data_IF_324160721103
#
_entry.id   IF_324160721103
#
_cell.length_a   1.000
_cell.length_b   1.000
_cell.length_c   1.000
_cell.angle_alpha   90.00
_cell.angle_beta   90.00
_cell.angle_gamma   90.00
#
_symmetry.space_group_name_H-M   'P 1'
#
loop_
_entity.id
_entity.type
_entity.pdbx_description
1 polymer ?
#
# COMPACT_ATOMS: atom_id res chain seq x y z
N UNK A 1 15.97 16.83 -8.32
CA UNK A 1 17.10 15.36 -9.19
C UNK A 1 15.96 14.17 -8.75
N UNK A 2 16.57 13.31 -10.54
CA UNK A 2 15.66 12.20 -10.29
C UNK A 2 16.82 11.44 -9.89
N UNK A 3 16.57 9.81 -9.25
CA UNK A 3 17.30 8.64 -8.80
C UNK A 3 17.90 8.44 -10.53
N UNK A 4 19.06 8.60 -10.83
CA UNK A 4 19.74 8.27 -12.05
C UNK A 4 20.53 7.03 -11.53
N UNK A 5 21.04 6.25 -11.78
CA UNK A 5 22.47 5.10 -12.19
C UNK A 5 23.37 5.16 -12.89
N UNK A 6 24.33 5.03 -12.79
CA UNK A 6 25.30 4.74 -13.69
C UNK A 6 25.39 3.58 -14.09
N UNK A 7 25.41 3.22 -15.11
CA UNK A 7 25.92 2.36 -16.20
C UNK A 7 26.77 2.78 -17.19
N UNK A 8 28.20 2.47 -17.01
CA UNK A 8 29.39 2.71 -18.02
C UNK A 8 29.36 1.92 -18.77
N UNK A 9 28.75 1.55 -19.68
CA UNK A 9 28.73 0.91 -21.09
C UNK A 9 29.20 1.85 -22.44
N UNK A 10 30.56 1.88 -22.29
CA UNK A 10 31.77 2.98 -22.59
C UNK A 10 30.84 3.58 -24.05
N UNK A 11 29.92 4.00 -24.39
CA UNK A 11 29.82 5.00 -25.22
C UNK A 11 28.16 6.14 -25.06
N UNK A 12 27.27 4.94 -24.84
CA UNK A 12 26.05 6.13 -24.72
C UNK A 12 25.16 5.88 -23.20
N UNK A 13 24.82 6.82 -22.99
CA UNK A 13 23.76 7.52 -21.81
C UNK A 13 22.41 6.85 -22.14
N UNK A 14 22.13 5.30 -21.72
CA UNK A 14 20.72 4.88 -22.36
C UNK A 14 19.82 5.07 -20.96
N UNK A 15 18.62 4.83 -21.77
CA UNK A 15 17.09 5.31 -20.60
C UNK A 15 17.45 4.47 -19.02
N UNK A 16 17.00 4.95 -18.19
CA UNK A 16 17.09 4.29 -17.23
C UNK A 16 16.06 3.21 -16.80
N UNK A 17 16.44 1.80 -16.74
CA UNK A 17 15.71 0.58 -16.34
C UNK A 17 15.73 -0.01 -14.81
N UNK A 18 14.82 -0.20 -14.16
CA UNK A 18 15.29 -0.88 -12.68
C UNK A 18 14.72 -2.44 -13.06
N UNK A 19 16.13 -3.30 -13.18
CA UNK A 19 15.66 -4.70 -13.86
C UNK A 19 14.54 -5.30 -12.47
N UNK A 20 14.14 -6.29 -13.25
CA UNK A 20 13.18 -7.35 -12.25
C UNK A 20 13.49 -8.08 -11.30
N UNK A 21 14.74 -8.21 -11.62
CA UNK A 21 15.36 -9.02 -10.10
C UNK A 21 15.90 -7.67 -9.09
N UNK A 22 16.25 -6.62 -9.61
CA UNK A 22 16.60 -5.60 -8.47
C UNK A 22 16.25 -5.70 -7.05
N UNK A 23 15.05 -6.00 -6.66
CA UNK A 23 14.96 -5.85 -5.49
C UNK A 23 15.29 -7.38 -4.51
N UNK A 24 14.98 -7.89 -5.25
CA UNK A 24 15.56 -9.42 -5.21
C UNK A 24 16.50 -9.37 -4.59
N UNK A 25 17.87 -9.25 -5.48
CA UNK A 25 19.27 -9.25 -5.53
C UNK A 25 19.83 -8.29 -4.28
N UNK A 26 19.23 -7.54 -4.23
CA UNK A 26 19.03 -6.33 -2.76
C UNK A 26 18.82 -6.88 -1.80
N UNK A 27 17.82 -8.02 -1.43
CA UNK A 27 17.27 -8.25 -0.35
C UNK A 27 18.15 -9.62 -0.02
N UNK A 28 18.42 -10.25 -0.88
CA UNK A 28 19.64 -11.55 -0.75
C UNK A 28 20.65 -11.27 -0.54
N UNK A 29 21.58 -9.73 -0.19
CA UNK A 29 23.08 -9.66 -0.05
C UNK A 29 22.76 -9.41 1.94
N UNK A 30 24.11 -10.21 1.82
CA UNK A 30 24.19 -10.08 3.68
C UNK A 30 24.83 -8.88 3.38
N UNK A 31 24.75 -8.80 4.88
CA UNK A 31 25.32 -7.48 5.29
C UNK A 31 26.78 -7.37 5.12
N UNK A 32 27.83 -8.60 5.43
CA UNK A 32 29.08 -8.81 5.15
C UNK A 32 29.79 -8.62 3.98
N UNK A 33 29.01 -9.19 3.04
CA UNK A 33 28.77 -8.89 1.34
C UNK A 33 28.84 -7.62 1.02
N UNK A 34 27.65 -7.24 1.38
CA UNK A 34 27.86 -5.53 1.13
C UNK A 34 28.71 -4.74 1.40
N UNK A 35 29.36 -5.21 2.79
CA UNK A 35 29.96 -4.35 3.34
C UNK A 35 31.77 -4.84 2.32
N UNK A 36 31.97 -5.79 2.14
CA UNK A 36 33.56 -6.35 0.98
C UNK A 36 32.98 -5.52 -0.20
N UNK A 37 31.46 -5.74 -1.17
CA UNK A 37 31.15 -5.28 -2.26
C UNK A 37 31.56 -3.47 -1.91
N UNK A 38 31.55 -2.37 -0.83
CA UNK A 38 31.31 -1.14 -0.87
C UNK A 38 33.15 -1.10 -0.24
N UNK A 39 34.17 -1.93 0.01
CA UNK A 39 35.38 -2.11 0.58
C UNK A 39 36.04 -2.53 -0.68
N UNK A 40 35.57 -3.38 -1.98
CA UNK A 40 36.19 -3.89 -2.96
C UNK A 40 37.34 -3.66 -3.05
N UNK A 41 38.47 -3.40 -3.83
CA UNK A 41 39.47 -2.89 -4.31
C UNK A 41 39.19 -2.79 -5.92
N UNK A 42 37.99 -3.70 -6.45
CA UNK A 42 37.15 -2.87 -7.74
C UNK A 42 36.75 -1.36 -7.68
N UNK A 43 37.02 -0.45 -8.32
CA UNK A 43 35.90 0.29 -8.75
C UNK A 43 34.62 0.09 -8.91
N UNK A 44 34.71 -0.70 -10.04
CA UNK A 44 33.20 -1.20 -10.55
C UNK A 44 32.27 -2.05 -9.53
N UNK A 45 32.64 -2.46 -8.78
CA UNK A 45 32.12 -3.33 -7.97
C UNK A 45 31.56 -2.36 -6.56
N UNK A 46 32.44 -1.45 -6.62
CA UNK A 46 32.45 -0.50 -5.31
C UNK A 46 31.49 0.69 -5.92
N UNK A 47 31.22 1.05 -7.26
CA UNK A 47 30.46 2.29 -7.57
C UNK A 47 29.05 1.32 -7.85
N UNK A 48 29.01 0.69 -8.22
CA UNK A 48 27.42 -0.48 -8.30
C UNK A 48 27.08 -0.67 -7.37
N UNK A 49 27.62 -1.04 -5.94
CA UNK A 49 27.57 -1.26 -4.52
C UNK A 49 26.42 0.07 -4.08
N UNK A 50 27.27 0.86 -4.71
CA UNK A 50 26.87 2.43 -4.00
C UNK A 50 25.70 3.01 -4.84
N UNK A 51 26.15 2.48 -6.19
CA UNK A 51 24.64 2.99 -6.76
C UNK A 51 23.45 2.05 -6.56
N UNK A 52 23.36 0.96 -6.76
CA UNK A 52 22.37 0.23 -6.27
C UNK A 52 21.46 0.72 -4.79
N UNK A 53 22.27 0.81 -3.61
CA UNK A 53 22.05 1.55 -2.61
C UNK A 53 21.12 2.48 -2.63
N UNK A 54 21.71 3.81 -3.35
CA UNK A 54 21.20 5.34 -3.87
C UNK A 54 19.85 4.78 -4.58
N UNK A 55 19.92 4.27 -5.15
CA UNK A 55 18.56 3.48 -6.42
C UNK A 55 17.59 3.36 -5.42
N UNK A 56 17.60 2.28 -4.72
CA UNK A 56 16.48 1.86 -3.47
C UNK A 56 16.29 2.99 -2.23
N UNK A 57 17.11 3.68 -2.34
CA UNK A 57 17.00 4.83 -1.59
C UNK A 57 15.78 5.40 -2.22
N UNK A 58 16.04 6.01 -3.02
CA UNK A 58 15.21 7.47 -3.77
C UNK A 58 13.68 6.28 -4.30
N UNK A 59 14.05 5.13 -4.38
CA UNK A 59 12.70 4.09 -4.64
C UNK A 59 12.12 4.04 -3.66
N UNK A 60 12.48 3.93 -2.06
CA UNK A 60 11.80 4.14 -0.74
C UNK A 60 11.93 5.79 -0.80
N UNK A 61 12.25 6.86 -1.03
CA UNK A 61 11.71 7.69 -0.58
C UNK A 61 10.63 8.56 -1.69
N UNK A 62 10.79 7.63 -2.77
CA UNK A 62 9.39 8.19 -3.74
C UNK A 62 8.40 6.92 -3.30
N UNK A 63 8.29 5.83 -2.69
CA UNK A 63 7.45 5.61 -2.40
C UNK A 63 7.12 5.90 -0.41
N UNK A 64 7.33 6.63 0.24
CA UNK A 64 7.29 7.40 0.97
C UNK A 64 6.76 8.46 0.96
N UNK A 65 6.54 9.40 -0.41
CA UNK A 65 6.34 10.50 -0.75
C UNK A 65 4.44 9.99 -0.58
N UNK A 66 4.14 10.65 0.60
CA UNK A 66 2.41 10.51 0.81
C UNK A 66 1.66 10.91 0.06
N UNK A 67 1.95 11.52 -0.82
CA UNK A 67 0.75 12.06 -2.65
C UNK A 67 0.89 10.71 -3.68
N UNK A 68 2.09 9.47 -3.48
CA UNK A 68 1.57 8.74 -4.40
C UNK A 68 -0.01 8.54 -4.38
N UNK A 69 -0.63 8.27 -5.66
CA UNK A 69 -2.04 8.08 -5.99
C UNK A 69 -2.17 6.24 -5.30
N UNK A 70 -1.17 5.40 -5.52
CA UNK A 70 -1.07 4.51 -4.81
C UNK A 70 -1.22 4.15 -2.93
N UNK A 71 -0.66 5.63 -2.33
CA UNK A 71 -1.04 5.60 -1.07
C UNK A 71 -2.61 5.62 -0.67
N UNK A 72 -3.15 6.43 -2.10
CA UNK A 72 -4.60 7.27 -2.11
C UNK A 72 -5.16 6.34 -1.64
N UNK A 73 -4.80 5.25 -2.99
CA UNK A 73 -6.13 4.16 -3.15
C UNK A 73 -5.84 3.05 -1.81
N UNK A 74 -4.27 2.83 -1.64
CA UNK A 74 -3.85 1.86 0.12
C UNK A 74 -5.06 2.01 1.10
N UNK A 75 -4.99 3.88 1.58
CA UNK A 75 -5.58 4.22 2.40
C UNK A 75 -7.08 4.30 2.33
N UNK A 76 -7.79 4.40 0.63
CA UNK A 76 -9.13 4.17 0.87
C UNK A 76 -9.92 3.41 0.83
N UNK A 77 -8.80 1.83 0.66
CA UNK A 77 -9.22 0.50 0.84
C UNK A 77 -9.34 -0.09 2.17
N UNK A 78 -8.47 0.25 3.08
CA UNK A 78 -8.21 0.34 4.13
C UNK A 78 -9.51 0.78 5.01
N UNK A 79 -10.15 2.28 4.80
CA UNK A 79 -11.02 2.73 5.35
C UNK A 79 -12.35 2.03 4.51
N UNK A 80 -12.36 1.58 3.35
CA UNK A 80 -13.34 0.58 3.21
C UNK A 80 -13.76 -0.34 3.51
N UNK A 81 -12.54 -1.12 4.10
CA UNK A 81 -12.28 -2.45 4.62
C UNK A 81 -12.84 -2.32 6.36
N UNK A 82 -12.25 -1.44 6.85
CA UNK A 82 -13.12 -0.89 7.99
C UNK A 82 -14.75 -0.60 8.28
N UNK A 83 -14.93 0.06 7.12
CA UNK A 83 -16.82 0.39 6.93
C UNK A 83 -17.49 -1.31 7.15
N UNK A 84 -16.77 -2.01 6.01
CA UNK A 84 -17.55 -3.27 5.75
C UNK A 84 -17.50 -4.18 7.02
N UNK A 85 -16.24 -3.90 7.93
CA UNK A 85 -16.34 -4.11 9.56
C UNK A 85 -17.42 -3.89 10.34
N UNK A 86 -17.43 -3.11 9.84
CA UNK A 86 -18.50 -2.20 11.38
C UNK A 86 -20.09 -2.41 11.17
N UNK A 87 -19.80 -2.66 9.49
CA UNK A 87 -21.42 -3.19 9.20
C UNK A 87 -21.30 -4.64 9.18
N UNK A 88 -20.93 -5.97 8.98
CA UNK A 88 -20.45 -7.06 9.17
C UNK A 88 -20.80 -6.99 10.76
N UNK A 89 -19.94 -6.45 12.17
CA UNK A 89 -20.03 -6.83 13.47
C UNK A 89 -21.56 -6.02 13.49
N UNK A 90 -22.35 -5.46 13.28
CA UNK A 90 -23.33 -5.08 14.01
C UNK A 90 -24.37 -6.17 14.09
N UNK A 91 -25.60 -5.48 14.98
CA UNK A 91 -26.54 -6.58 15.16
C UNK A 91 -28.21 -6.60 14.48
N UNK A 92 -28.29 -6.21 13.41
CA UNK A 92 -28.48 -5.93 12.25
C UNK A 92 -28.47 -5.19 11.31
N UNK A 93 -29.15 -5.00 10.34
CA UNK A 93 -28.41 -3.95 9.07
C UNK A 93 -29.14 -2.34 9.66
N UNK A 94 -29.70 -1.85 10.26
CA UNK A 94 -30.18 -0.47 10.96
C UNK A 94 -29.06 -0.02 11.60
N UNK A 95 -28.54 -0.78 13.12
CA UNK A 95 -27.03 -0.91 13.38
C UNK A 95 -26.33 -0.44 12.80
N UNK A 96 -26.07 -1.69 11.56
CA UNK A 96 -24.75 -1.72 10.47
C UNK A 96 -24.71 -0.21 9.53
N UNK A 97 -25.69 0.03 9.42
CA UNK A 97 -25.94 1.77 8.68
C UNK A 97 -25.08 2.54 9.52
N UNK A 98 -26.57 2.48 10.52
CA UNK A 98 -26.08 3.46 11.79
C UNK A 98 -24.64 3.94 11.81
N UNK A 99 -23.99 2.13 12.29
CA UNK A 99 -22.55 2.73 12.30
C UNK A 99 -21.28 3.11 11.86
N UNK A 100 -21.53 2.55 9.95
CA UNK A 100 -21.10 3.28 9.05
C UNK A 100 -21.29 4.99 9.31
N UNK A 101 -22.30 5.18 8.88
CA UNK A 101 -23.08 6.49 9.01
C UNK A 101 -22.21 7.57 10.02
N UNK A 102 -22.44 6.96 11.31
CA UNK A 102 -21.40 7.59 12.17
C UNK A 102 -19.99 7.47 12.22
N UNK A 103 -19.08 6.70 11.69
CA UNK A 103 -18.23 6.90 11.43
C UNK A 103 -17.43 7.70 9.90
N UNK A 104 -18.28 7.78 8.95
CA UNK A 104 -18.40 8.61 7.86
C UNK A 104 -18.34 9.90 8.33
N UNK A 105 -19.39 9.97 9.43
CA UNK A 105 -19.83 11.79 9.82
C UNK A 105 -18.68 12.20 11.08
N UNK A 106 -18.44 10.88 11.84
CA UNK A 106 -17.49 12.36 13.07
C UNK A 106 -15.96 11.22 13.02
N UNK A 107 -15.78 10.57 12.54
CA UNK A 107 -14.39 9.24 12.46
C UNK A 107 -13.55 10.06 11.58
N UNK A 108 -14.15 10.03 10.25
CA UNK A 108 -13.22 10.34 9.02
C UNK A 108 -12.50 11.09 8.86
N UNK A 109 -12.95 12.41 9.18
CA UNK A 109 -12.28 13.34 9.22
C UNK A 109 -10.55 13.48 10.51
N UNK A 110 -11.62 13.21 11.04
CA UNK A 110 -10.54 12.99 12.70
C UNK A 110 -9.38 12.02 12.83
N UNK A 111 -9.33 10.54 11.85
CA UNK A 111 -8.66 9.94 11.67
C UNK A 111 -7.99 10.18 10.37
N UNK A 112 -8.26 10.97 9.34
CA UNK A 112 -7.89 11.25 8.11
C UNK A 112 -8.08 12.72 7.56
N UNK A 113 -7.31 13.54 8.68
CA UNK A 113 -7.39 14.59 8.29
C UNK A 113 -6.86 15.44 6.93
N UNK A 114 -6.20 14.55 6.08
CA UNK A 114 -5.47 15.18 4.82
C UNK A 114 -6.25 14.19 3.65
N UNK A 115 -7.57 13.96 4.06
CA UNK A 115 -8.37 13.56 2.92
C UNK A 115 -8.28 14.60 2.06
N UNK A 116 -8.24 14.38 0.95
CA UNK A 116 -8.82 15.34 -0.22
C UNK A 116 -10.39 15.52 -0.76
N UNK A 117 -11.07 16.31 -1.39
CA UNK A 117 -12.46 16.38 -1.54
C UNK A 117 -13.10 15.23 -2.41
N UNK A 118 -12.10 14.74 -3.10
CA UNK A 118 -12.44 13.58 -4.17
C UNK A 118 -12.40 12.47 -3.62
N UNK A 119 -11.62 12.22 -2.60
CA UNK A 119 -11.30 11.28 -1.83
C UNK A 119 -12.56 11.03 -0.71
N UNK A 120 -12.94 11.86 -0.13
CA UNK A 120 -14.29 11.91 1.11
C UNK A 120 -15.42 11.59 -0.35
N UNK A 121 -15.92 12.29 -1.30
CA UNK A 121 -16.83 11.48 -2.11
C UNK A 121 -16.89 10.31 -2.60
N UNK A 122 -15.44 9.72 -2.83
CA UNK A 122 -15.67 8.21 -3.72
C UNK A 122 -15.45 7.05 -2.07
N UNK A 123 -15.01 7.62 -0.62
CA UNK A 123 -15.54 6.54 -0.05
C UNK A 123 -16.99 6.75 0.90
N UNK A 124 -17.67 8.29 0.66
CA UNK A 124 -18.76 8.36 0.68
C UNK A 124 -19.79 7.48 0.08
N UNK A 125 -19.12 7.40 -1.16
CA UNK A 125 -20.20 6.69 -2.20
C UNK A 125 -19.74 4.70 -1.70
N UNK A 126 -18.72 4.62 -1.55
CA UNK A 126 -18.55 3.47 -1.19
C UNK A 126 -19.26 3.08 0.11
N UNK A 127 -19.37 4.12 0.90
CA UNK A 127 -19.79 3.89 2.04
C UNK A 127 -21.48 3.48 2.15
N UNK A 128 -22.05 4.34 1.25
CA UNK A 128 -23.93 3.77 0.64
C UNK A 128 -24.16 2.61 0.01
N UNK A 129 -22.80 2.08 -0.81
CA UNK A 129 -23.20 0.66 -1.48
C UNK A 129 -22.70 -0.07 -0.32
N UNK A 130 -21.79 -0.01 0.73
CA UNK A 130 -22.29 -1.07 1.96
C UNK A 130 -23.44 -0.95 2.40
N UNK A 131 -23.84 0.10 2.49
CA UNK A 131 -25.07 0.32 3.47
C UNK A 131 -26.60 -0.57 2.49
N UNK A 132 -26.38 0.06 1.56
CA UNK A 132 -27.63 -0.49 0.51
C UNK A 132 -27.41 -2.15 0.30
N UNK A 133 -26.34 -2.85 0.39
CA UNK A 133 -26.30 -4.16 0.02
C UNK A 133 -25.71 -4.55 -1.11
N UNK A 134 -25.75 -3.59 -2.07
CA UNK A 134 -25.34 -3.81 -3.63
C UNK A 134 -23.78 -4.61 -3.37
N UNK A 135 -22.91 -5.34 -3.52
CA UNK A 135 -22.21 -5.65 -3.74
C UNK A 135 -21.69 -5.18 -4.88
N UNK A 136 -20.17 -4.76 -5.11
CA UNK A 136 -19.64 -4.07 -6.62
C UNK A 136 -20.05 -4.94 -7.91
N UNK A 137 -20.44 -6.13 -7.70
CA UNK A 137 -21.09 -6.58 -8.73
C UNK A 137 -22.87 -7.58 -8.43
N UNK A 138 -23.53 -6.76 -9.00
CA UNK A 138 -25.44 -6.73 -8.90
C UNK A 138 -25.38 -8.75 -8.50
N UNK A 139 -24.66 -9.33 -7.59
CA UNK A 139 -25.52 -10.89 -7.51
C UNK A 139 -25.80 -10.81 -5.90
N UNK A 140 -27.49 -10.92 -6.32
CA UNK A 140 -28.45 -10.57 -5.12
C UNK A 140 -27.15 -12.11 -4.50
N UNK A 141 -27.74 -11.37 -3.12
CA UNK A 141 -27.48 -12.57 -1.97
C UNK A 141 -28.43 -14.11 -2.53
N UNK A 142 -28.48 -15.11 -2.65
CA UNK A 142 -28.90 -16.10 -2.38
C UNK A 142 -28.12 -16.93 -1.20
N UNK A 143 -28.70 -17.12 -0.04
CA UNK A 143 -29.14 -17.60 0.85
C UNK A 143 -27.74 -18.29 1.51
N UNK A 144 -28.03 -18.16 2.83
CA UNK A 144 -27.70 -18.51 4.44
C UNK A 144 -26.67 -19.76 3.99
N UNK A 145 -25.51 -19.63 4.72
CA UNK A 145 -24.36 -20.30 4.86
C UNK A 145 -24.18 -19.78 6.36
N UNK A 146 -24.52 -20.48 7.93
CA UNK A 146 -22.98 -20.42 8.73
C UNK A 146 -21.38 -20.30 8.66
N UNK A 147 -20.78 -19.19 8.83
CA UNK A 147 -19.72 -19.48 8.77
C UNK A 147 -19.29 -19.53 10.47
N UNK A 148 -18.38 -20.22 10.47
CA UNK A 148 -17.88 -20.32 11.81
C UNK A 148 -16.53 -19.42 12.11
N UNK A 149 -16.98 -18.50 13.07
CA UNK A 149 -16.13 -17.29 14.05
C UNK A 149 -14.23 -18.66 13.82
N UNK A 150 -13.26 -17.90 13.08
CA UNK A 150 -12.16 -18.62 13.06
C UNK A 150 -11.63 -17.36 13.96
N UNK A 151 -11.83 -17.57 15.66
CA UNK A 151 -11.20 -17.23 16.66
C UNK A 151 -9.55 -16.98 16.05
N UNK A 152 -8.91 -15.67 16.13
CA UNK A 152 -7.53 -15.04 16.01
C UNK A 152 -7.00 -15.32 17.44
N UNK A 153 -6.36 -16.14 17.91
CA UNK A 153 -5.61 -16.24 19.09
C UNK A 153 -3.88 -15.49 18.91
N UNK A 154 -4.50 -14.77 19.65
CA UNK A 154 -2.82 -13.64 19.98
C UNK A 154 -2.30 -14.45 21.07
N UNK A 155 -1.71 -15.03 21.06
CA UNK A 155 -0.43 -15.26 22.43
C UNK A 155 1.03 -15.43 21.69
N UNK A 156 2.07 -14.62 22.39
CA UNK A 156 3.01 -13.86 22.61
C UNK A 156 3.96 -13.98 21.83
#
# INVERSE_FOLDING_TARGET
>A
MLPCRHIYSGEKLGKYTVGESFVGDLREIEREELSEQLNSEDGDVRLKAAADIKSMLVLLNAFMKADLPFHREVRRLRIILRMKNLYSGAIDEKDGRNRVQQFLRRWLNNLYPDLSREEKAAIADAGSHICEGRGPNGEEKGETGRRECIAFDPSP
#
